data_IF_422115279222
#
_entry.id   IF_422115279222
#
_cell.length_a   1.000
_cell.length_b   1.000
_cell.length_c   1.000
_cell.angle_alpha   90.00
_cell.angle_beta   90.00
_cell.angle_gamma   90.00
#
_symmetry.space_group_name_H-M   'P 1'
#
loop_
_entity.id
_entity.type
_entity.pdbx_description
1 polymer ?
#
# COMPACT_ATOMS: atom_id res chain seq x y z
N UNK A 1 -3.03 -21.13 -13.27
CA UNK A 1 -4.25 -19.91 -12.85
C UNK A 1 -4.91 -20.62 -13.28
N UNK A 2 -6.36 -20.16 -13.34
CA UNK A 2 -7.39 -20.50 -14.80
C UNK A 2 -7.42 -19.30 -15.27
N UNK A 3 -8.08 -19.29 -16.08
CA UNK A 3 -8.30 -17.66 -17.06
C UNK A 3 -9.28 -16.67 -16.70
N UNK A 4 -10.24 -17.57 -15.72
CA UNK A 4 -11.39 -16.72 -15.67
C UNK A 4 -11.35 -15.88 -14.28
N UNK A 5 -10.57 -16.03 -13.75
CA UNK A 5 -10.17 -15.32 -12.25
C UNK A 5 -9.17 -14.00 -12.71
N UNK A 6 -8.37 -14.22 -13.90
CA UNK A 6 -7.91 -13.10 -14.20
C UNK A 6 -8.77 -11.98 -14.87
N UNK A 7 -9.22 -12.42 -15.53
CA UNK A 7 -10.41 -11.45 -16.46
C UNK A 7 -11.38 -10.81 -15.43
N UNK A 8 -11.97 -11.60 -14.33
CA UNK A 8 -12.62 -11.11 -13.20
C UNK A 8 -12.52 -9.86 -12.89
N UNK A 9 -10.77 -10.03 -12.12
CA UNK A 9 -9.93 -8.86 -11.70
C UNK A 9 -9.75 -7.91 -11.96
N UNK A 10 -9.51 -8.06 -13.57
CA UNK A 10 -9.32 -6.86 -15.01
C UNK A 10 -10.55 -5.97 -15.00
N UNK A 11 -11.65 -7.14 -14.99
CA UNK A 11 -13.29 -6.14 -15.39
C UNK A 11 -13.12 -5.30 -13.50
N UNK A 12 -13.00 -5.73 -12.51
CA UNK A 12 -13.25 -5.30 -11.63
C UNK A 12 -12.26 -4.06 -11.56
N UNK A 13 -10.97 -3.84 -11.53
CA UNK A 13 -10.10 -2.75 -11.82
C UNK A 13 -10.68 -1.79 -12.72
N UNK A 14 -11.71 -2.39 -13.98
CA UNK A 14 -11.93 -1.09 -15.06
C UNK A 14 -13.08 -0.70 -14.30
N UNK A 15 -14.43 -1.24 -13.58
CA UNK A 15 -15.29 -0.62 -13.17
C UNK A 15 -15.22 0.36 -11.83
N UNK A 16 -13.65 0.19 -11.53
CA UNK A 16 -13.42 1.21 -10.35
C UNK A 16 -13.38 2.27 -10.56
N UNK A 17 -12.08 2.50 -11.82
CA UNK A 17 -11.75 3.19 -12.08
C UNK A 17 -13.02 4.55 -13.37
N UNK A 18 -14.01 3.57 -13.52
CA UNK A 18 -15.35 4.38 -13.95
C UNK A 18 -15.88 4.93 -13.17
N UNK A 19 -15.90 4.20 -11.70
CA UNK A 19 -17.03 4.65 -10.55
C UNK A 19 -16.25 6.22 -10.24
N UNK A 20 -15.25 6.20 -10.13
CA UNK A 20 -14.25 7.14 -9.58
C UNK A 20 -14.69 8.53 -11.15
N UNK A 21 -14.39 8.21 -12.25
CA UNK A 21 -14.39 9.49 -13.07
C UNK A 21 -15.80 9.75 -12.83
N UNK A 22 -16.86 9.15 -12.65
CA UNK A 22 -18.07 10.03 -12.53
C UNK A 22 -18.61 10.18 -11.08
N UNK A 23 -17.98 10.27 -10.62
CA UNK A 23 -18.09 11.29 -9.16
C UNK A 23 -16.88 11.36 -8.07
N UNK A 24 -15.88 11.88 -8.70
CA UNK A 24 -14.84 11.98 -8.03
C UNK A 24 -14.94 12.58 -6.41
N UNK A 25 -15.81 13.35 -5.78
CA UNK A 25 -16.18 14.18 -4.98
C UNK A 25 -16.86 12.90 -4.04
N UNK A 26 -17.78 11.74 -4.47
CA UNK A 26 -18.54 10.84 -3.60
C UNK A 26 -16.74 10.59 -2.29
N UNK A 27 -15.75 9.92 -2.28
CA UNK A 27 -14.88 9.46 -1.90
C UNK A 27 -14.23 10.43 -0.84
N UNK A 28 -14.61 11.86 -0.40
CA UNK A 28 -13.36 12.05 0.24
C UNK A 28 -14.05 13.47 1.01
N UNK A 29 -13.60 13.91 2.13
CA UNK A 29 -14.15 14.84 3.31
C UNK A 29 -12.50 15.59 3.02
N UNK A 30 -12.43 16.79 2.13
CA UNK A 30 -11.75 17.68 2.26
C UNK A 30 -10.54 17.50 1.57
N UNK A 31 -9.66 16.37 0.97
CA UNK A 31 -8.60 16.15 0.89
C UNK A 31 -7.66 16.90 -0.56
N UNK A 32 -8.45 16.97 -1.51
CA UNK A 32 -8.30 17.39 -3.16
C UNK A 32 -7.97 18.97 -2.58
N UNK A 33 -8.94 19.59 -1.72
CA UNK A 33 -8.46 21.12 -1.74
C UNK A 33 -7.31 21.15 -0.50
N UNK A 34 -6.87 20.24 0.33
CA UNK A 34 -5.74 19.89 1.21
C UNK A 34 -4.09 19.61 0.16
N UNK A 35 -4.71 18.77 -0.92
CA UNK A 35 -3.64 18.73 -2.13
C UNK A 35 -3.05 19.76 -2.02
N UNK A 36 -4.54 20.28 -2.89
CA UNK A 36 -4.03 22.50 -3.69
C UNK A 36 -3.55 22.69 -3.04
N UNK A 37 -3.92 23.26 -1.50
CA UNK A 37 -3.29 23.93 -0.59
C UNK A 37 -1.99 23.76 -0.25
N UNK A 38 -1.36 22.17 -0.07
CA UNK A 38 -0.02 21.78 0.19
C UNK A 38 1.00 22.00 -0.52
N UNK A 39 0.71 21.42 -1.75
CA UNK A 39 1.88 21.26 -3.39
C UNK A 39 1.49 23.13 -3.30
N UNK A 40 1.15 24.04 -2.96
CA UNK A 40 2.20 25.39 -3.07
C UNK A 40 2.77 25.61 -1.92
N UNK A 41 2.48 24.71 -0.46
CA UNK A 41 3.33 24.69 0.32
C UNK A 41 4.59 23.99 0.32
N UNK A 42 4.76 22.98 -0.06
CA UNK A 42 5.86 21.97 -0.34
C UNK A 42 6.58 22.47 -1.02
N UNK A 43 6.45 23.08 -2.96
CA UNK A 43 7.20 23.39 -3.30
C UNK A 43 8.05 24.80 -2.84
N UNK A 44 7.20 25.21 -1.98
CA UNK A 44 8.08 26.38 -1.33
C UNK A 44 8.98 25.76 -0.14
N UNK A 45 8.75 24.91 0.56
CA UNK A 45 9.62 24.12 1.61
C UNK A 45 10.89 23.29 1.61
N UNK A 46 10.33 23.04 -0.04
CA UNK A 46 11.33 21.67 -0.13
C UNK A 46 11.96 22.53 -1.84
N UNK A 47 11.93 23.71 -1.95
CA UNK A 47 12.69 24.19 -3.57
C UNK A 47 14.02 24.01 -3.43
N UNK A 48 15.09 23.89 -2.66
CA UNK A 48 16.47 23.79 -1.83
C UNK A 48 16.35 22.61 -2.13
N UNK A 49 15.94 21.55 -2.18
CA UNK A 49 15.80 19.98 -2.49
C UNK A 49 15.63 19.62 -3.70
N UNK A 50 14.96 20.31 -4.40
CA UNK A 50 14.48 20.22 -6.07
C UNK A 50 15.18 21.18 -7.46
N UNK A 51 16.15 21.73 -6.31
CA UNK A 51 17.25 22.56 -7.19
C UNK A 51 18.68 22.19 -7.05
N UNK A 52 18.42 21.33 -7.60
CA UNK A 52 20.54 20.61 -8.12
C UNK A 52 20.37 19.86 -9.50
N UNK A 53 19.32 20.77 -10.10
CA UNK A 53 20.17 20.70 -11.52
C UNK A 53 19.63 21.75 -12.11
N UNK A 54 19.83 23.06 -12.45
CA UNK A 54 19.99 23.80 -14.18
C UNK A 54 20.50 24.93 -13.23
N UNK A 55 21.81 25.44 -13.75
CA UNK A 55 22.23 26.80 -13.91
C UNK A 55 21.58 27.35 -15.16
N UNK A 56 20.75 28.85 -14.95
CA UNK A 56 21.36 30.07 -15.41
C UNK A 56 20.14 31.46 -15.78
N UNK A 57 20.10 31.88 -15.00
CA UNK A 57 19.71 33.55 -15.08
C UNK A 57 18.28 33.83 -15.21
N UNK A 58 17.92 34.73 -13.92
CA UNK A 58 17.49 35.94 -13.96
C UNK A 58 17.23 36.78 -12.66
N UNK A 59 17.54 37.81 -12.52
CA UNK A 59 17.31 38.91 -11.72
C UNK A 59 16.34 39.75 -11.46
N UNK A 60 16.45 39.95 -10.01
CA UNK A 60 15.45 41.56 -9.55
C UNK A 60 14.19 41.65 -9.46
N UNK A 61 13.59 41.78 -8.44
CA UNK A 61 12.43 42.77 -8.34
C UNK A 61 12.31 43.35 -6.79
N UNK A 62 12.32 43.98 -5.83
CA UNK A 62 12.83 44.32 -4.67
C UNK A 62 11.03 45.57 -4.53
N UNK A 63 10.04 45.34 -3.20
CA UNK A 63 9.33 45.90 -3.41
C UNK A 63 8.65 45.87 -1.96
N UNK A 64 8.91 46.24 -0.99
CA UNK A 64 8.15 47.19 0.24
C UNK A 64 7.22 46.34 0.98
N UNK A 65 7.24 46.14 2.25
CA UNK A 65 6.11 46.01 3.26
C UNK A 65 5.43 47.43 3.71
N UNK A 66 4.21 48.12 4.03
CA UNK A 66 3.64 48.92 5.27
C UNK A 66 2.60 48.21 5.79
N UNK A 67 2.10 48.66 7.10
CA UNK A 67 1.20 48.07 7.77
C UNK A 67 -0.05 48.96 7.78
N UNK A 68 -0.99 47.97 7.90
CA UNK A 68 -2.49 48.94 8.03
C UNK A 68 -3.85 48.45 9.06
N UNK A 69 -4.21 48.66 10.16
CA UNK A 69 -5.15 48.40 10.98
C UNK A 69 -6.43 48.37 10.30
N UNK A 70 -6.88 47.34 10.54
CA UNK A 70 -8.07 47.00 10.45
C UNK A 70 -9.20 45.74 11.83
N UNK A 71 -9.35 45.75 12.39
CA UNK A 71 -9.62 44.54 13.24
C UNK A 71 -11.26 44.58 13.16
N UNK A 72 -11.62 43.31 12.55
CA UNK A 72 -13.23 43.32 12.37
C UNK A 72 -13.31 42.72 13.95
N UNK A 73 -14.87 42.55 14.38
CA UNK A 73 -14.99 42.66 16.01
C UNK A 73 -15.54 40.87 16.09
N UNK A 74 -14.90 40.87 17.48
CA UNK A 74 -15.27 39.48 18.39
C UNK A 74 -16.59 38.32 17.94
N UNK A 75 -16.67 38.06 17.06
CA UNK A 75 -17.49 36.72 17.16
C UNK A 75 -17.46 35.94 17.79
N UNK A 76 -18.54 36.07 18.63
CA UNK A 76 -18.89 35.06 19.74
C UNK A 76 -17.95 33.85 19.82
N UNK A 77 -17.38 33.42 20.53
CA UNK A 77 -16.81 32.23 20.48
C UNK A 77 -17.42 31.04 20.21
N UNK A 78 -17.62 30.86 19.45
CA UNK A 78 -18.59 29.14 18.97
C UNK A 78 -18.08 28.38 20.20
N UNK A 79 -18.63 27.44 20.88
CA UNK A 79 -18.46 26.93 22.14
C UNK A 79 -17.35 26.18 21.59
N UNK A 80 -16.31 25.42 21.82
CA UNK A 80 -15.31 24.63 21.37
C UNK A 80 -15.95 23.76 20.76
N UNK A 81 -16.33 23.20 19.71
CA UNK A 81 -16.91 22.43 18.84
C UNK A 81 -16.38 21.06 19.76
N UNK A 82 -17.17 20.12 21.01
CA UNK A 82 -15.97 19.30 21.29
C UNK A 82 -16.04 17.97 20.54
N UNK A 83 -14.88 18.14 20.04
CA UNK A 83 -14.40 17.40 18.71
C UNK A 83 -13.64 16.15 19.62
N UNK A 84 -14.16 15.05 19.56
CA UNK A 84 -14.03 13.68 19.93
C UNK A 84 -12.31 13.72 19.59
N UNK A 85 -11.07 14.04 19.92
CA UNK A 85 -9.75 13.31 19.29
C UNK A 85 -9.53 12.08 19.06
N UNK A 86 -10.48 11.16 19.01
CA UNK A 86 -10.33 10.06 18.77
C UNK A 86 -11.89 9.56 17.33
N UNK A 87 -10.89 8.53 16.58
CA UNK A 87 -11.51 8.32 15.34
C UNK A 87 -11.78 7.08 15.84
N UNK A 88 -13.20 6.55 15.21
CA UNK A 88 -13.70 5.63 15.69
C UNK A 88 -14.67 4.72 14.04
N UNK A 89 -13.45 3.33 13.60
CA UNK A 89 -14.11 2.86 12.50
C UNK A 89 -14.75 1.87 12.22
N UNK A 90 -15.52 1.06 12.09
CA UNK A 90 -15.93 -0.39 11.69
C UNK A 90 -14.49 -0.73 11.58
N UNK A 91 -14.56 -2.36 12.01
CA UNK A 91 -13.15 -2.82 11.72
C UNK A 91 -13.44 -3.67 9.86
N UNK A 92 -14.26 -3.96 9.42
CA UNK A 92 -14.63 -4.20 8.28
C UNK A 92 -14.17 -2.95 7.03
N UNK A 93 -14.41 -2.01 7.78
CA UNK A 93 -13.80 -0.94 6.59
C UNK A 93 -12.57 -0.42 6.78
N UNK A 94 -11.50 -1.04 7.37
CA UNK A 94 -10.27 -0.71 7.26
C UNK A 94 -9.29 -2.11 6.70
N UNK A 95 -8.41 -1.56 6.53
CA UNK A 95 -6.77 -2.41 6.28
C UNK A 95 -5.76 -2.28 6.88
N UNK A 96 -5.07 -3.32 7.11
CA UNK A 96 -3.63 -2.86 7.31
C UNK A 96 -2.83 -2.77 6.04
N UNK A 97 -2.17 -1.99 6.52
CA UNK A 97 -1.32 -1.74 5.00
C UNK A 97 0.22 -1.17 5.02
N UNK A 98 1.02 -2.24 5.06
CA UNK A 98 3.07 -2.11 5.34
C UNK A 98 3.71 -1.48 3.87
N UNK A 99 3.47 -0.38 3.96
CA UNK A 99 4.21 0.05 3.12
C UNK A 99 5.78 0.15 2.87
N UNK A 100 6.39 -0.17 1.72
CA UNK A 100 8.00 -0.74 2.27
C UNK A 100 8.32 0.20 1.04
N UNK A 101 9.52 0.81 1.06
CA UNK A 101 10.14 1.23 -0.15
C UNK A 101 10.97 0.48 -0.45
N UNK A 102 11.58 0.21 -1.96
CA UNK A 102 13.30 -0.70 -2.13
C UNK A 102 14.30 -0.15 -1.61
N UNK A 103 14.77 -1.51 -1.63
CA UNK A 103 16.09 -1.29 -0.87
C UNK A 103 16.72 -0.93 -1.76
N UNK A 104 18.09 -0.43 -1.57
CA UNK A 104 19.41 0.45 -2.01
C UNK A 104 19.55 -0.20 -3.58
N UNK A 105 19.49 0.31 -4.82
CA UNK A 105 19.12 -0.39 -6.27
C UNK A 105 20.60 0.75 -6.90
N UNK A 106 21.44 -0.14 -8.33
CA UNK A 106 22.12 0.66 -8.86
C UNK A 106 21.88 1.96 -8.80
N UNK A 107 20.78 2.53 -9.28
CA UNK A 107 20.53 3.90 -9.53
C UNK A 107 20.31 4.48 -8.26
N UNK A 108 20.47 4.06 -6.94
CA UNK A 108 20.86 4.84 -6.13
C UNK A 108 22.03 5.78 -5.94
N UNK A 109 23.23 4.56 -6.01
CA UNK A 109 24.63 4.89 -6.10
C UNK A 109 24.87 5.55 -7.34
N UNK A 110 24.39 5.88 -8.34
CA UNK A 110 24.65 6.88 -9.67
C UNK A 110 25.56 6.13 -10.69
N UNK A 111 25.40 5.00 -11.27
CA UNK A 111 25.42 3.95 -12.15
C UNK A 111 24.74 4.52 -13.29
N UNK A 112 25.59 4.45 -14.46
CA UNK A 112 24.95 4.69 -16.01
C UNK A 112 24.01 3.77 -16.32
N UNK A 113 24.36 2.44 -15.98
CA UNK A 113 23.33 1.25 -16.91
C UNK A 113 22.33 0.87 -15.85
N UNK A 114 21.56 1.76 -15.73
CA UNK A 114 20.30 1.66 -14.93
C UNK A 114 19.12 0.98 -16.04
N UNK A 115 18.92 0.76 -16.58
CA UNK A 115 17.66 0.42 -17.35
C UNK A 115 17.12 -0.76 -16.38
N UNK A 116 15.49 -0.21 -15.72
CA UNK A 116 14.88 -1.11 -14.87
C UNK A 116 15.53 -1.71 -13.23
N UNK A 117 16.84 -0.81 -12.76
CA UNK A 117 18.05 -0.90 -12.02
C UNK A 117 17.63 -2.01 -10.90
N UNK A 118 18.40 -3.36 -10.77
CA UNK A 118 18.60 -3.96 -9.74
C UNK A 118 18.67 -3.46 -8.00
N UNK A 119 18.69 -4.08 -7.34
CA UNK A 119 19.50 -4.04 -5.92
C UNK A 119 20.71 -4.26 -5.81
N UNK A 120 21.46 -3.33 -5.30
CA UNK A 120 22.61 -3.64 -5.03
C UNK A 120 23.03 -4.70 -4.15
N UNK A 121 24.18 -5.24 -3.80
CA UNK A 121 24.14 -6.26 -2.60
C UNK A 121 23.58 -5.86 -1.15
N UNK A 122 24.13 -4.30 -0.86
CA UNK A 122 23.94 -3.55 0.06
C UNK A 122 22.30 -3.60 0.32
N UNK A 123 21.64 -3.74 -0.83
CA UNK A 123 19.92 -3.36 -1.06
C UNK A 123 19.36 -5.14 -0.69
N UNK A 124 19.93 -5.94 -0.84
CA UNK A 124 19.40 -7.33 -0.43
C UNK A 124 19.75 -7.09 0.78
N UNK A 125 20.89 -7.09 1.35
CA UNK A 125 21.12 -7.05 3.36
C UNK A 125 19.87 -6.53 3.82
N UNK A 126 19.55 -5.43 3.54
CA UNK A 126 18.56 -4.30 3.87
C UNK A 126 17.07 -5.12 3.81
N UNK A 127 16.87 -5.67 2.49
CA UNK A 127 15.64 -6.50 2.35
C UNK A 127 15.49 -7.81 3.24
N UNK A 128 16.72 -8.76 3.27
CA UNK A 128 16.90 -9.34 4.59
C UNK A 128 16.50 -8.97 5.49
N UNK A 129 17.54 -8.28 6.12
CA UNK A 129 16.86 -7.55 7.45
C UNK A 129 15.84 -7.03 7.87
N UNK A 130 15.06 -6.41 6.61
CA UNK A 130 13.75 -6.37 6.88
C UNK A 130 12.70 -7.36 7.11
N UNK A 131 13.05 -8.41 6.47
CA UNK A 131 12.28 -10.01 6.90
C UNK A 131 12.83 -10.29 7.41
N UNK A 132 13.69 -10.51 8.19
CA UNK A 132 13.72 -11.11 9.88
C UNK A 132 12.90 -9.98 10.76
N UNK A 133 12.84 -8.89 10.69
CA UNK A 133 12.00 -7.57 11.53
C UNK A 133 10.70 -7.98 11.22
N UNK A 134 10.12 -8.00 10.17
CA UNK A 134 8.63 -8.22 9.55
C UNK A 134 8.23 -9.15 10.51
N UNK A 135 9.36 -10.37 10.24
CA UNK A 135 8.51 -11.72 10.66
C UNK A 135 8.56 -12.47 12.30
N UNK A 136 9.27 -10.91 13.15
CA UNK A 136 9.28 -10.97 14.28
C UNK A 136 8.61 -10.30 15.12
N UNK A 137 7.47 -9.19 14.49
CA UNK A 137 7.03 -8.22 14.94
C UNK A 137 5.48 -9.58 14.94
N UNK A 138 4.53 -9.03 15.99
CA UNK A 138 3.14 -9.55 16.25
C UNK A 138 2.23 -8.65 14.74
N UNK A 139 1.94 -7.31 15.01
CA UNK A 139 1.81 -6.47 14.22
C UNK A 139 1.45 -6.79 12.44
N UNK A 140 2.49 -7.69 12.25
CA UNK A 140 2.59 -7.75 10.81
C UNK A 140 2.70 -9.33 10.93
N UNK A 141 2.00 -9.97 11.43
CA UNK A 141 1.74 -11.70 11.58
C UNK A 141 0.48 -11.71 10.76
N UNK A 142 0.53 -12.45 9.61
CA UNK A 142 -1.06 -12.61 8.68
C UNK A 142 -0.53 -12.08 7.53
N UNK A 143 0.34 -11.54 7.03
CA UNK A 143 0.38 -10.34 5.73
C UNK A 143 -0.29 -11.97 4.66
N UNK A 144 -1.57 -11.18 4.04
CA UNK A 144 -1.67 -12.03 3.17
C UNK A 144 -1.57 -11.86 2.09
N UNK A 145 -1.24 -10.78 1.18
CA UNK A 145 -0.43 -10.11 0.29
C UNK A 145 0.13 -9.38 0.20
N UNK A 146 1.09 -9.53 -0.50
CA UNK A 146 2.09 -8.69 -1.05
C UNK A 146 1.89 -8.25 -2.25
N UNK A 147 1.73 -6.56 -2.28
CA UNK A 147 1.54 -5.97 -4.11
C UNK A 147 2.71 -4.75 -3.94
N UNK A 148 2.86 -5.27 -5.24
CA UNK A 148 4.85 -4.68 -5.53
C UNK A 148 4.36 -4.19 -6.44
N UNK A 149 5.56 -2.86 -6.87
CA UNK A 149 5.61 -2.07 -8.65
C UNK A 149 6.17 -3.01 -9.29
N UNK A 150 6.07 -3.17 -10.42
CA UNK A 150 6.68 -4.22 -11.43
C UNK A 150 8.08 -4.01 -12.07
N UNK A 151 8.70 -2.84 -11.56
CA UNK A 151 10.29 -2.36 -11.33
C UNK A 151 11.19 -3.62 -10.33
N UNK A 152 12.05 -4.05 -11.09
CA UNK A 152 12.99 -5.02 -10.62
C UNK A 152 13.38 -5.03 -9.44
N UNK A 153 13.96 -3.27 -8.86
CA UNK A 153 14.22 -3.03 -7.49
C UNK A 153 13.42 -4.02 -6.30
N UNK A 154 12.21 -3.13 -6.87
CA UNK A 154 10.94 -3.60 -5.59
C UNK A 154 10.42 -4.96 -6.41
N UNK A 155 10.91 -5.44 -6.84
CA UNK A 155 10.38 -7.57 -7.23
C UNK A 155 11.97 -7.74 -5.95
N UNK A 156 12.54 -7.57 -6.37
CA UNK A 156 13.90 -7.99 -5.31
C UNK A 156 14.13 -7.55 -4.22
N UNK A 157 13.37 -6.45 -3.87
CA UNK A 157 12.81 -6.04 -2.41
C UNK A 157 12.40 -7.23 -1.95
N UNK A 158 10.99 -7.03 -2.71
CA UNK A 158 9.90 -8.33 -2.13
C UNK A 158 10.49 -9.85 -1.74
N UNK A 159 11.31 -10.24 -2.84
CA UNK A 159 11.86 -11.28 -2.94
C UNK A 159 12.88 -11.33 -1.27
N UNK A 160 13.60 -10.54 -0.77
CA UNK A 160 14.60 -10.51 -0.21
C UNK A 160 13.62 -10.56 1.24
N UNK A 161 12.77 -9.32 1.55
CA UNK A 161 11.98 -8.91 2.56
C UNK A 161 11.28 -10.52 2.84
N UNK A 162 10.37 -11.46 1.44
CA UNK A 162 9.23 -12.29 2.05
C UNK A 162 9.97 -13.51 1.58
N UNK A 163 10.31 -13.81 0.61
CA UNK A 163 11.08 -14.82 0.48
C UNK A 163 11.38 -15.84 1.60
N UNK A 164 11.84 -17.08 1.46
CA UNK A 164 12.02 -18.35 2.20
C UNK A 164 13.64 -18.99 1.13
N UNK A 165 14.19 -19.18 1.95
CA UNK A 165 15.71 -19.89 1.76
C UNK A 165 14.91 -21.11 1.00
N UNK A 166 15.82 -22.17 -0.39
CA UNK A 166 14.85 -23.53 -0.53
C UNK A 166 15.00 -24.54 0.93
N UNK A 167 16.13 -23.85 1.17
CA UNK A 167 16.46 -25.21 2.39
C UNK A 167 15.71 -24.85 3.65
N UNK A 168 14.99 -23.91 3.48
CA UNK A 168 14.09 -23.55 4.92
C UNK A 168 12.38 -24.59 4.59
N UNK A 169 12.48 -24.59 3.48
CA UNK A 169 11.04 -24.60 2.72
C UNK A 169 11.02 -26.47 3.64
N UNK A 170 11.71 -27.21 3.95
CA UNK A 170 11.41 -28.40 4.29
C UNK A 170 10.92 -28.52 6.39
N UNK A 171 11.29 -27.16 6.78
CA UNK A 171 10.97 -26.87 7.87
C UNK A 171 9.76 -26.58 8.12
N UNK A 172 8.82 -25.67 6.95
CA UNK A 172 7.89 -25.02 6.82
C UNK A 172 6.10 -25.75 6.74
N UNK A 173 6.67 -26.86 6.14
CA UNK A 173 5.59 -27.90 5.65
C UNK A 173 5.03 -28.43 7.56
N UNK A 174 6.10 -29.06 8.02
CA UNK A 174 5.81 -29.30 9.57
C UNK A 174 4.84 -28.64 10.88
N UNK A 175 5.05 -27.50 10.46
CA UNK A 175 4.58 -26.44 11.60
C UNK A 175 2.88 -25.92 10.85
N UNK A 176 2.47 -26.98 10.38
CA UNK A 176 0.93 -26.78 9.70
C UNK A 176 -0.03 -27.87 10.67
N UNK A 177 0.67 -28.91 10.67
CA UNK A 177 0.43 -29.79 11.55
C UNK A 177 0.08 -29.85 12.83
N UNK A 178 -0.43 -30.17 13.94
CA UNK A 178 -0.89 -30.41 15.17
C UNK A 178 -0.44 -29.14 16.58
N UNK A 179 -1.28 -29.13 17.48
CA UNK A 179 -1.63 -29.24 18.58
C UNK A 179 -1.43 -30.43 19.54
N UNK A 180 -0.52 -31.37 20.21
CA UNK A 180 -1.00 -31.23 21.35
C UNK A 180 0.43 -32.53 22.53
N UNK A 181 -0.20 -32.18 23.80
CA UNK A 181 0.25 -32.73 24.65
C UNK A 181 1.58 -33.16 24.69
N UNK A 182 2.06 -33.38 26.37
CA UNK A 182 3.56 -33.24 26.88
C UNK A 182 4.45 -34.45 26.75
N UNK A 183 5.46 -34.81 27.38
CA UNK A 183 6.02 -35.58 28.13
C UNK A 183 7.74 -35.89 28.18
N UNK A 184 8.05 -36.23 29.45
CA UNK A 184 9.32 -35.79 29.34
C UNK A 184 10.57 -36.47 28.97
N UNK A 185 11.87 -35.69 29.51
CA UNK A 185 13.39 -36.45 29.22
C UNK A 185 13.33 -37.93 30.20
N UNK A 186 14.38 -38.52 29.59
CA UNK A 186 15.78 -38.15 29.46
C UNK A 186 17.19 -38.54 28.56
N UNK A 187 17.94 -38.33 28.70
CA UNK A 187 19.78 -38.44 28.19
C UNK A 187 20.31 -40.01 28.28
N UNK A 188 21.15 -40.61 26.97
CA UNK A 188 22.17 -41.29 27.27
C UNK A 188 22.76 -41.41 26.15
N UNK A 189 24.08 -41.74 26.48
CA UNK A 189 25.42 -41.34 26.09
C UNK A 189 25.07 -42.52 24.78
N UNK A 190 26.76 -42.78 23.96
CA UNK A 190 27.56 -43.48 23.44
C UNK A 190 27.44 -44.36 22.38
N UNK A 191 28.64 -43.57 21.26
CA UNK A 191 28.97 -45.68 20.48
C UNK A 191 29.32 -45.10 18.84
N UNK A 192 30.15 -44.72 18.03
CA UNK A 192 30.99 -45.63 17.14
C UNK A 192 30.42 -45.96 16.18
N UNK A 193 31.54 -45.23 15.32
CA UNK A 193 31.96 -45.37 13.41
C UNK A 193 31.19 -46.38 12.85
N UNK A 194 30.59 -45.39 11.36
CA UNK A 194 31.06 -46.65 10.06
C UNK A 194 29.23 -47.15 9.91
N UNK A 195 28.84 -46.29 8.85
CA UNK A 195 27.90 -46.51 7.98
C UNK A 195 27.72 -45.35 6.65
N UNK A 196 28.56 -46.28 5.72
CA UNK A 196 28.08 -45.56 4.46
C UNK A 196 26.89 -45.35 3.95
N UNK A 197 26.30 -44.67 3.90
CA UNK A 197 24.15 -44.73 3.74
C UNK A 197 24.61 -43.90 2.85
N UNK A 198 23.96 -44.39 1.63
CA UNK A 198 23.64 -43.96 0.71
C UNK A 198 22.90 -42.08 0.17
N UNK A 199 23.63 -41.82 -0.58
CA UNK A 199 22.49 -40.40 -1.04
C UNK A 199 20.96 -41.26 -1.22
N UNK A 200 20.24 -40.62 -0.15
CA UNK A 200 18.64 -40.78 -0.70
C UNK A 200 18.36 -39.27 -1.31
N UNK A 201 18.50 -40.19 -2.51
CA UNK A 201 17.43 -39.19 -3.59
C UNK A 201 15.93 -38.64 -2.49
N UNK A 202 15.85 -37.59 -2.08
CA UNK A 202 14.73 -37.13 -1.99
C UNK A 202 14.27 -36.91 -3.35
N UNK A 203 13.28 -37.29 -3.76
CA UNK A 203 12.27 -37.20 -5.08
C UNK A 203 11.02 -36.51 -4.77
N UNK A 204 11.81 -35.36 -3.82
CA UNK A 204 10.81 -34.06 -3.52
C UNK A 204 10.60 -33.28 -4.94
N UNK A 205 10.18 -32.68 -5.87
CA UNK A 205 9.96 -31.93 -6.87
C UNK A 205 10.15 -30.34 -5.87
N UNK A 206 11.16 -29.44 -6.62
CA UNK A 206 11.88 -28.41 -6.07
C UNK A 206 10.55 -27.58 -5.47
N UNK A 207 10.60 -26.70 -4.38
CA UNK A 207 9.77 -25.94 -3.94
C UNK A 207 9.28 -24.69 -5.14
N UNK A 208 8.12 -24.07 -5.13
CA UNK A 208 7.76 -23.14 -5.99
C UNK A 208 8.59 -21.94 -5.57
N UNK A 209 9.13 -21.04 -6.59
CA UNK A 209 10.14 -20.10 -6.77
C UNK A 209 9.21 -19.01 -7.03
N UNK A 210 9.39 -18.05 -6.08
CA UNK A 210 8.98 -16.87 -6.14
C UNK A 210 10.00 -15.93 -7.32
N UNK A 211 11.32 -16.25 -6.75
CA UNK A 211 12.40 -15.83 -8.15
C UNK A 211 13.71 -16.60 -8.21
N UNK A 212 14.02 -16.20 -9.21
CA UNK A 212 15.00 -17.17 -9.79
C UNK A 212 16.39 -16.90 -9.21
N UNK A 213 17.41 -17.92 -8.91
CA UNK A 213 18.73 -17.35 -9.16
C UNK A 213 19.58 -16.61 -10.17
N UNK A 214 20.21 -15.44 -9.63
CA UNK A 214 21.25 -15.32 -11.04
C UNK A 214 22.62 -14.76 -10.31
N UNK A 215 23.27 -14.76 -11.51
CA UNK A 215 24.57 -14.30 -11.36
C UNK A 215 25.27 -12.92 -11.25
N UNK A 216 26.23 -12.48 -10.68
CA UNK A 216 26.73 -11.39 -10.21
C UNK A 216 27.00 -10.35 -11.82
N UNK A 217 26.77 -9.16 -11.77
CA UNK A 217 27.28 -8.97 -13.27
C UNK A 217 27.87 -7.23 -12.31
N UNK A 218 28.90 -6.75 -12.27
CA UNK A 218 29.90 -5.40 -12.29
C UNK A 218 29.32 -4.53 -12.69
N UNK A 219 27.95 -3.95 -11.33
CA UNK A 219 28.00 -2.47 -11.79
C UNK A 219 25.92 -2.54 -11.96
N UNK A 220 25.83 -3.84 -12.35
CA UNK A 220 24.35 -3.75 -12.93
C UNK A 220 23.37 -5.18 -12.21
N UNK A 221 23.73 -6.16 -11.67
CA UNK A 221 23.21 -7.08 -10.65
C UNK A 221 24.06 -7.56 -9.84
N UNK A 222 23.35 -7.36 -8.27
CA UNK A 222 23.95 -8.65 -7.23
C UNK A 222 23.79 -10.09 -7.37
N UNK A 223 24.40 -10.79 -7.17
CA UNK A 223 24.21 -12.56 -7.03
C UNK A 223 23.47 -12.26 -5.87
N UNK A 224 22.57 -13.90 -6.67
CA UNK A 224 21.89 -14.04 -4.91
C UNK A 224 21.44 -15.71 -5.66
N UNK A 225 20.88 -16.52 -4.63
CA UNK A 225 20.90 -18.13 -5.05
C UNK A 225 18.85 -18.19 -5.42
N UNK A 226 18.31 -18.91 -5.78
CA UNK A 226 16.87 -19.18 -6.20
C UNK A 226 16.10 -18.99 -4.79
N UNK A 227 14.86 -17.77 -4.89
CA UNK A 227 13.81 -17.42 -3.26
C UNK A 227 13.10 -18.35 -3.56
N UNK A 228 12.68 -18.94 -2.89
CA UNK A 228 11.39 -20.07 -2.91
C UNK A 228 9.44 -18.70 -2.27
N UNK A 229 8.90 -19.70 -2.70
CA UNK A 229 7.57 -18.88 -2.07
C UNK A 229 7.31 -19.18 -0.86
N UNK A 230 7.00 -18.46 0.04
CA UNK A 230 6.16 -18.36 1.49
C UNK A 230 4.70 -18.72 0.72
N UNK A 231 4.55 -19.96 1.88
CA UNK A 231 3.30 -20.18 2.04
C UNK A 231 2.01 -19.70 2.51
N UNK A 232 0.80 -19.60 2.05
CA UNK A 232 0.42 -18.57 2.58
C UNK A 232 0.15 -16.74 2.20
N UNK A 233 1.23 -16.68 1.07
CA UNK A 233 1.15 -15.29 0.71
C UNK A 233 0.83 -15.43 -0.32
N UNK A 234 -0.14 -14.38 -0.67
CA UNK A 234 -0.14 -13.78 -2.56
C UNK A 234 0.99 -13.04 -2.65
N UNK A 235 1.32 -13.12 -4.30
CA UNK A 235 2.22 -11.90 -4.51
C UNK A 235 1.43 -11.49 -6.43
N UNK A 236 1.45 -10.00 -6.05
CA UNK A 236 1.01 -9.45 -7.48
C UNK A 236 1.88 -8.60 -7.51
N UNK A 237 2.37 -7.95 -8.70
CA UNK A 237 2.41 -6.53 -9.24
C UNK A 237 1.61 -6.10 -10.04
N UNK A 238 1.56 -4.92 -9.92
CA UNK A 238 0.50 -3.48 -9.76
C UNK A 238 1.37 -2.28 -10.67
N UNK A 239 0.76 -2.18 -11.43
CA UNK A 239 1.33 -0.25 -12.47
C UNK A 239 1.14 0.29 -11.82
N UNK A 240 0.03 1.04 -11.43
CA UNK A 240 -0.23 1.59 -10.65
C UNK A 240 0.94 1.77 -9.55
N UNK A 241 1.64 1.55 -8.76
CA UNK A 241 2.68 1.74 -7.63
C UNK A 241 4.12 1.79 -7.89
N UNK A 242 4.14 1.89 -9.10
CA UNK A 242 5.18 2.64 -10.00
C UNK A 242 6.03 3.84 -9.10
N UNK A 243 6.82 4.01 -9.81
CA UNK A 243 7.94 5.31 -8.81
C UNK A 243 7.12 6.46 -9.94
N UNK A 244 7.60 7.86 -9.62
CA UNK A 244 7.14 8.58 -10.39
C UNK A 244 8.29 8.72 -12.30
N UNK A 245 7.46 8.47 -13.11
CA UNK A 245 8.17 8.19 -14.12
C UNK A 245 8.78 9.18 -14.54
N UNK A 246 10.09 8.90 -14.61
CA UNK A 246 11.36 10.48 -15.12
C UNK A 246 11.99 9.74 -16.43
N UNK A 247 12.33 10.90 -16.48
CA UNK A 247 13.32 10.16 -17.90
C UNK A 247 14.09 9.19 -17.93
N UNK A 248 14.74 8.78 -16.69
CA UNK A 248 16.07 7.90 -16.49
C UNK A 248 15.29 6.40 -16.79
N UNK A 249 16.84 5.50 -17.68
CA UNK A 249 15.86 4.07 -17.82
C UNK A 249 15.69 3.42 -16.75
N UNK A 250 16.34 3.69 -15.67
CA UNK A 250 15.44 3.12 -14.23
C UNK A 250 14.12 3.06 -13.80
N UNK A 251 13.66 3.89 -14.42
CA UNK A 251 12.03 4.22 -14.04
C UNK A 251 11.17 3.30 -15.51
N UNK A 252 11.90 2.65 -16.29
CA UNK A 252 11.40 2.51 -17.60
C UNK A 252 11.44 0.92 -16.80
N UNK A 253 10.52 -0.08 -17.00
CA UNK A 253 10.37 -1.80 -16.74
C UNK A 253 10.86 -2.49 -18.36
N UNK A 254 11.50 -3.33 -17.84
CA UNK A 254 11.89 -4.71 -18.73
C UNK A 254 10.96 -5.09 -19.59
N UNK A 255 10.91 -5.75 -20.16
CA UNK A 255 9.92 -6.69 -20.97
C UNK A 255 8.86 -7.66 -19.86
N UNK A 256 8.35 -7.91 -20.45
CA UNK A 256 7.24 -8.65 -19.21
C UNK A 256 7.40 -10.03 -18.96
N UNK A 257 7.87 -10.28 -20.42
CA UNK A 257 7.63 -12.19 -20.46
C UNK A 257 9.91 -12.25 -20.27
N UNK A 258 10.47 -11.25 -19.66
CA UNK A 258 12.00 -11.68 -18.82
C UNK A 258 11.51 -11.37 -17.64
N UNK A 259 10.94 -10.54 -17.04
CA UNK A 259 10.57 -10.30 -15.74
C UNK A 259 9.60 -11.28 -14.98
N UNK A 260 8.81 -11.98 -15.85
CA UNK A 260 8.52 -13.59 -15.19
C UNK A 260 9.01 -14.75 -15.31
N UNK A 261 10.08 -14.42 -16.12
CA UNK A 261 11.09 -15.90 -15.95
C UNK A 261 12.04 -15.22 -14.83
N UNK A 262 12.17 -14.92 -14.38
CA UNK A 262 12.97 -14.18 -13.21
C UNK A 262 12.30 -14.11 -11.62
N UNK A 263 10.66 -14.25 -12.06
CA UNK A 263 10.12 -13.92 -11.00
C UNK A 263 8.58 -14.66 -11.44
N UNK A 264 8.80 -16.26 -10.81
CA UNK A 264 7.82 -16.98 -11.78
C UNK A 264 6.79 -17.67 -10.77
N UNK A 265 6.98 -16.54 -9.19
CA UNK A 265 5.97 -17.12 -8.32
C UNK A 265 5.41 -15.96 -8.28
N UNK A 266 5.25 -14.37 -8.95
CA UNK A 266 4.59 -13.23 -9.21
C UNK A 266 3.17 -13.17 -10.13
N UNK A 267 1.91 -12.91 -9.64
CA UNK A 267 0.99 -12.96 -10.18
C UNK A 267 0.92 -11.28 -11.19
N UNK A 268 1.52 -11.35 -12.56
CA UNK A 268 1.50 -10.42 -13.48
C UNK A 268 0.10 -10.27 -14.06
N UNK A 269 -0.67 -10.75 -13.89
CA UNK A 269 -2.22 -10.93 -14.78
C UNK A 269 -2.80 -9.63 -15.33
N UNK A 270 -2.54 -8.37 -14.22
CA UNK A 270 -3.43 -7.17 -14.32
C UNK A 270 -2.18 -6.21 -14.52
N UNK A 271 -1.12 -6.68 -15.69
CA UNK A 271 -0.19 -5.61 -16.65
C UNK A 271 -0.95 -6.57 -17.97
N UNK A 272 -1.10 -5.49 -18.82
CA UNK A 272 -1.93 -5.69 -20.32
C UNK A 272 -0.70 -5.99 -21.10
N UNK A 273 0.00 -5.03 -21.15
CA UNK A 273 1.31 -5.31 -22.35
C UNK A 273 3.28 -5.64 -21.62
N UNK A 274 3.21 -6.28 -22.51
CA UNK A 274 4.36 -6.94 -22.70
C UNK A 274 5.86 -5.75 -22.31
N UNK A 275 5.92 -4.55 -23.15
CA UNK A 275 6.85 -3.39 -23.62
C UNK A 275 5.81 -2.33 -22.22
N UNK A 276 6.91 -1.74 -22.00
CA UNK A 276 6.59 -0.75 -21.27
C UNK A 276 6.07 0.50 -21.82
N UNK A 277 4.77 0.41 -22.17
CA UNK A 277 4.00 1.86 -23.00
C UNK A 277 3.87 3.06 -21.92
N UNK A 278 3.86 3.00 -21.05
CA UNK A 278 3.62 3.60 -19.76
C UNK A 278 5.11 4.88 -20.03
N UNK A 279 6.22 4.10 -19.78
CA UNK A 279 7.28 5.17 -20.06
C UNK A 279 7.60 5.69 -21.48
N UNK A 280 8.36 6.96 -21.28
CA UNK A 280 8.68 7.79 -22.61
C UNK A 280 9.86 8.20 -22.12
N UNK A 281 10.95 8.54 -23.41
CA UNK A 281 12.30 8.73 -23.15
C UNK A 281 11.79 10.39 -23.30
N UNK A 282 12.28 10.73 -22.05
CA UNK A 282 12.57 12.46 -22.00
C UNK A 282 11.01 13.29 -21.53
N UNK A 283 10.41 12.51 -21.04
CA UNK A 283 8.94 12.69 -20.51
C UNK A 283 8.76 12.21 -19.38
N UNK A 284 8.18 13.45 -18.39
CA UNK A 284 8.29 13.40 -16.99
C UNK A 284 6.78 13.58 -16.57
N UNK A 285 6.11 12.69 -15.48
CA UNK A 285 4.97 12.52 -15.10
C UNK A 285 4.54 13.64 -14.13
N UNK A 286 3.83 13.98 -14.40
CA UNK A 286 3.14 15.03 -13.20
C UNK A 286 3.01 15.15 -12.13
N UNK A 287 3.39 15.71 -11.11
CA UNK A 287 3.01 15.31 -9.63
C UNK A 287 1.45 15.07 -9.47
N UNK A 288 0.72 15.68 -10.12
CA UNK A 288 -1.10 15.91 -9.81
C UNK A 288 -1.01 14.51 -10.79
N UNK A 289 -0.61 13.59 -11.50
CA UNK A 289 -0.53 12.39 -11.97
C UNK A 289 -0.82 11.10 -11.35
N UNK A 290 1.09 11.68 -10.61
CA UNK A 290 1.49 10.98 -9.21
C UNK A 290 0.59 10.49 -8.25
N UNK A 291 -0.49 11.70 -8.06
CA UNK A 291 -1.45 11.88 -6.62
C UNK A 291 -2.75 10.98 -7.36
N UNK A 292 -3.14 10.94 -8.25
CA UNK A 292 -4.31 10.79 -9.10
C UNK A 292 -4.11 8.91 -9.22
N UNK A 293 -3.11 8.90 -9.53
CA UNK A 293 -2.57 7.35 -9.44
C UNK A 293 -2.66 5.99 -8.28
N UNK A 294 -2.26 7.54 -7.00
CA UNK A 294 -1.96 7.12 -5.39
C UNK A 294 -3.19 6.83 -5.24
N UNK A 295 -4.03 7.90 -5.30
CA UNK A 295 -5.96 7.15 -5.15
C UNK A 295 -6.10 6.19 -5.37
N UNK A 296 -6.10 6.11 -6.99
CA UNK A 296 -6.75 4.70 -7.73
C UNK A 296 -6.20 3.66 -7.30
N UNK A 297 -4.51 3.62 -6.81
CA UNK A 297 -3.85 2.16 -6.12
C UNK A 297 -4.39 2.19 -4.75
N UNK A 298 -4.84 3.17 -4.13
CA UNK A 298 -5.33 2.93 -2.22
C UNK A 298 -6.91 2.60 -2.79
N UNK A 299 -7.83 3.04 -3.36
CA UNK A 299 -8.85 2.55 -3.77
C UNK A 299 -9.11 1.40 -4.29
N UNK A 300 -8.12 0.64 -5.08
CA UNK A 300 -7.99 -0.78 -5.84
C UNK A 300 -7.73 -1.66 -4.39
N UNK A 301 -6.50 -1.52 -3.28
CA UNK A 301 -5.96 -1.92 -2.15
C UNK A 301 -7.55 -2.02 -0.93
N UNK A 302 -8.66 -1.29 -1.45
CA UNK A 302 -9.57 -0.74 -0.55
C UNK A 302 -10.31 -1.91 -1.22
N UNK A 303 -10.64 -2.61 -1.86
CA UNK A 303 -11.34 -2.95 -2.87
C UNK A 303 -10.72 -5.21 -2.79
N UNK A 304 -9.57 -4.97 -2.41
CA UNK A 304 -8.84 -6.30 -2.28
C UNK A 304 -9.88 -7.27 -1.27
N UNK A 305 -10.13 -8.21 -1.06
CA UNK A 305 -10.82 -9.20 0.04
C UNK A 305 -9.62 -9.16 1.42
N UNK A 306 -8.09 -9.27 1.03
CA UNK A 306 -7.27 -9.11 1.82
C UNK A 306 -7.47 -7.72 3.23
N UNK A 307 -6.93 -8.31 4.08
CA UNK A 307 -7.40 -7.22 5.22
C UNK A 307 -5.65 -7.10 5.75
N UNK A 308 -4.82 -7.39 5.70
CA UNK A 308 -3.43 -7.36 6.08
C UNK A 308 -2.47 -7.91 4.71
N UNK A 309 -1.92 -6.38 4.02
CA UNK A 309 -1.50 -6.37 2.94
C UNK A 309 -0.02 -5.54 3.36
N UNK A 310 0.81 -6.11 2.21
CA UNK A 310 2.66 -4.77 2.24
C UNK A 310 2.53 -4.59 0.90
N UNK A 311 3.01 -3.09 0.79
CA UNK A 311 3.55 -2.81 -0.64
C UNK A 311 4.54 -2.45 -0.89
N UNK A 312 5.27 -2.90 -1.49
CA UNK A 312 6.82 -2.42 -1.89
C UNK A 312 6.57 -2.18 -3.37
N UNK A 313 7.59 -0.84 -3.18
CA UNK A 313 7.45 0.06 -3.96
C UNK A 313 7.77 1.25 -3.84
N UNK A 314 8.31 2.71 -3.98
CA UNK A 314 9.27 3.97 -4.38
C UNK A 314 9.14 5.46 -3.72
N UNK A 315 9.71 5.71 -3.31
CA UNK A 315 9.61 6.82 -2.71
C UNK A 315 8.93 8.12 -3.13
N UNK A 316 9.53 8.28 -4.33
CA UNK A 316 8.23 9.51 -4.75
C UNK A 316 6.99 9.16 -4.92
N UNK A 317 6.83 8.14 -5.52
CA UNK A 317 5.43 7.67 -5.18
C UNK A 317 4.43 8.25 -3.93
N UNK A 318 5.34 7.44 -2.85
CA UNK A 318 4.57 6.75 -1.44
C UNK A 318 4.44 8.11 -1.21
N UNK A 319 5.80 9.28 -1.19
CA UNK A 319 5.53 10.47 -0.88
C UNK A 319 4.59 11.48 -1.23
N UNK A 320 4.06 11.39 -2.63
CA UNK A 320 3.09 12.41 -3.56
C UNK A 320 1.66 11.41 -2.88
N UNK A 321 1.35 10.57 -2.52
CA UNK A 321 0.25 9.80 -2.40
C UNK A 321 -0.20 10.24 -0.92
N UNK A 322 1.07 9.84 0.20
CA UNK A 322 0.52 9.84 1.68
C UNK A 322 0.86 11.41 2.01
N UNK A 323 1.14 11.96 1.58
CA UNK A 323 1.56 13.79 1.70
C UNK A 323 0.02 14.21 1.40
N UNK A 324 -0.76 13.63 0.71
CA UNK A 324 -2.11 14.28 0.54
C UNK A 324 -2.80 13.83 2.12
N UNK A 325 -2.57 12.79 2.51
CA UNK A 325 -3.52 12.74 4.28
C UNK A 325 -2.71 12.95 5.31
N UNK A 326 -3.43 13.16 6.83
CA UNK A 326 -2.53 13.33 7.75
C UNK A 326 -2.60 14.95 8.23
N UNK A 327 -3.20 15.71 7.52
CA UNK A 327 -3.50 17.38 7.70
C UNK A 327 -4.09 17.60 9.31
N UNK A 328 -5.13 16.63 9.08
CA UNK A 328 -6.21 16.64 10.77
C UNK A 328 -4.93 16.36 11.60
N UNK A 329 -4.13 15.72 11.65
CA UNK A 329 -3.05 15.07 12.77
C UNK A 329 -2.28 16.28 13.30
N UNK A 330 -1.72 16.26 14.61
CA UNK A 330 -0.82 16.87 15.13
C UNK A 330 0.68 16.94 14.57
N UNK A 331 1.65 17.72 14.34
CA UNK A 331 2.60 17.76 13.89
C UNK A 331 3.46 16.31 13.78
N UNK A 332 3.52 15.70 14.61
CA UNK A 332 4.42 14.59 14.57
C UNK A 332 3.83 13.57 14.29
N UNK A 333 2.60 13.50 14.59
CA UNK A 333 1.85 12.29 13.55
C UNK A 333 2.06 12.49 12.29
N UNK A 334 1.96 13.92 11.76
CA UNK A 334 1.67 13.90 10.17
C UNK A 334 3.07 14.21 9.70
N UNK A 335 4.04 14.74 10.14
CA UNK A 335 5.60 14.21 9.90
C UNK A 335 5.78 12.45 9.97
N UNK A 336 5.56 11.72 10.55
CA UNK A 336 5.43 10.07 10.91
C UNK A 336 5.33 9.42 10.05
N UNK A 337 3.56 10.17 8.92
CA UNK A 337 3.28 10.11 7.23
C UNK A 337 3.54 10.16 6.55
N UNK A 338 4.31 11.28 6.65
CA UNK A 338 4.54 12.42 5.13
C UNK A 338 6.23 12.38 4.69
N UNK A 339 7.24 12.26 5.94
CA UNK A 339 8.17 12.14 5.80
C UNK A 339 8.73 11.20 4.44
N UNK A 340 9.62 11.65 3.57
CA UNK A 340 10.35 11.00 2.71
C UNK A 340 10.26 9.55 3.53
N UNK A 341 10.63 8.30 2.53
CA UNK A 341 11.34 6.92 3.13
C UNK A 341 12.80 6.37 2.91
N UNK A 342 13.27 6.18 3.54
CA UNK A 342 14.51 5.87 3.27
C UNK A 342 14.66 4.80 2.52
N UNK A 343 15.48 3.83 2.06
CA UNK A 343 15.54 2.50 1.41
C UNK A 343 15.12 1.58 2.35
N UNK A 344 15.03 0.62 2.11
CA UNK A 344 14.00 -0.73 2.83
C UNK A 344 13.26 0.17 3.76
N UNK A 345 12.89 1.27 4.25
CA UNK A 345 11.84 2.04 5.25
C UNK A 345 10.50 1.23 5.05
N UNK A 346 10.23 0.66 6.35
CA UNK A 346 8.82 0.35 6.66
C UNK A 346 8.17 1.27 7.05
N UNK A 347 6.89 1.53 6.58
CA UNK A 347 5.85 2.04 8.13
C UNK A 347 4.43 1.17 7.77
N UNK A 348 3.83 1.24 8.78
CA UNK A 348 2.83 0.43 9.20
C UNK A 348 1.22 1.86 9.06
N UNK A 349 0.48 1.73 8.20
CA UNK A 349 -0.56 2.63 8.54
C UNK A 349 -1.84 1.57 8.41
N UNK A 350 -3.00 2.21 8.53
CA UNK A 350 -4.61 1.67 8.86
C UNK A 350 -5.37 2.60 7.86
N UNK A 351 -5.51 2.01 6.80
CA UNK A 351 -6.17 2.48 5.26
C UNK A 351 -7.65 2.52 5.39
N UNK A 352 -8.57 3.51 5.75
CA UNK A 352 -10.10 3.20 6.12
C UNK A 352 -10.96 3.65 4.69
N UNK A 353 -11.75 2.75 4.41
CA UNK A 353 -12.86 3.60 3.58
C UNK A 353 -13.93 4.23 3.93
N UNK A 354 -14.28 5.38 4.08
CA UNK A 354 -15.41 6.06 4.27
C UNK A 354 -16.19 6.65 3.30
N UNK A 355 -16.42 5.51 2.66
CA UNK A 355 -17.31 5.00 1.40
C UNK A 355 -18.36 3.72 1.13
N UNK A 356 -18.28 3.12 1.78
CA UNK A 356 -18.94 1.59 2.27
C UNK A 356 -18.47 0.75 1.41
N UNK A 357 -17.08 0.58 0.70
CA UNK A 357 -16.78 -0.07 0.00
C UNK A 357 -15.88 -1.46 0.65
N UNK A 358 -16.13 -1.46 2.06
CA UNK A 358 -15.57 -2.40 3.39
C UNK A 358 -16.17 -3.96 3.10
N UNK A 359 -15.78 -4.65 3.04
CA UNK A 359 -16.01 -6.05 2.98
C UNK A 359 -17.28 -6.80 4.55
N UNK A 360 -17.76 -7.60 4.20
CA UNK A 360 -19.02 -7.93 5.10
C UNK A 360 -18.39 -7.92 6.22
N UNK A 361 -18.95 -7.30 7.39
CA UNK A 361 -18.60 -7.45 8.47
C UNK A 361 -18.61 -8.84 9.31
N UNK A 362 -17.43 -9.65 9.46
CA UNK A 362 -17.37 -10.98 9.91
C UNK A 362 -17.62 -11.09 11.76
N UNK A 363 -17.17 -9.76 12.32
CA UNK A 363 -17.57 -9.55 13.60
C UNK A 363 -18.80 -9.63 13.80
N UNK A 364 -19.39 -9.13 13.12
CA UNK A 364 -20.91 -8.67 13.41
C UNK A 364 -21.87 -9.81 14.10
N UNK A 365 -22.66 -9.90 15.21
CA UNK A 365 -23.39 -10.75 15.55
C UNK A 365 -24.38 -10.24 16.51
N UNK A 366 -25.36 -10.83 15.75
CA UNK A 366 -26.77 -9.95 16.26
C UNK A 366 -27.25 -9.84 17.13
N UNK A 367 -27.01 -10.69 18.26
CA UNK A 367 -27.03 -10.93 19.27
C UNK A 367 -28.49 -11.74 19.59
N UNK A 368 -29.17 -12.44 20.36
CA UNK A 368 -30.54 -13.73 20.33
C UNK A 368 -31.48 -13.50 19.51
N UNK A 369 -32.37 -14.02 19.71
CA UNK A 369 -33.48 -15.20 18.59
C UNK A 369 -33.99 -13.75 17.84
N UNK A 370 -33.88 -14.00 16.30
CA UNK A 370 -34.50 -13.88 15.30
C UNK A 370 -35.80 -12.89 15.03
N UNK A 371 -35.87 -12.08 15.21
CA UNK A 371 -37.15 -11.45 14.45
C UNK A 371 -36.98 -11.13 13.57
N UNK A 372 -37.82 -12.14 12.16
CA UNK A 372 -37.35 -12.79 10.86
C UNK A 372 -37.50 -11.24 10.09
N UNK A 373 -36.28 -11.17 9.27
CA UNK A 373 -36.20 -10.92 7.87
C UNK A 373 -34.34 -11.03 7.09
N UNK A 374 -34.23 -11.47 6.65
CA UNK A 374 -32.88 -11.15 5.59
C UNK A 374 -33.00 -9.88 4.85
N UNK A 375 -31.61 -8.88 4.70
CA UNK A 375 -31.27 -7.59 3.95
C UNK A 375 -32.39 -7.37 2.89
N UNK A 376 -33.33 -7.24 3.09
CA UNK A 376 -33.81 -6.03 2.55
C UNK A 376 -33.96 -4.48 3.33
N UNK A 377 -33.19 -3.34 2.93
CA UNK A 377 -32.98 -1.79 3.46
C UNK A 377 -32.16 -1.17 3.46
N UNK A 378 -30.92 -2.06 3.75
CA UNK A 378 -29.54 -1.08 3.98
C UNK A 378 -28.82 -0.47 2.98
N UNK A 379 -29.28 -0.41 1.27
CA UNK A 379 -29.19 0.43 0.20
C UNK A 379 -30.13 1.26 0.24
N UNK A 380 -29.98 2.42 0.23
CA UNK A 380 -30.71 3.01 -0.61
C UNK A 380 -31.31 2.53 -1.92
N UNK A 381 -32.04 2.13 -2.39
CA UNK A 381 -32.68 1.91 -4.04
C UNK A 381 -32.47 3.69 -4.66
N UNK A 382 -31.72 3.61 -5.26
CA UNK A 382 -31.53 5.08 -6.63
C UNK A 382 -32.28 4.72 -7.08
N UNK A 383 -33.91 4.67 -7.12
CA UNK A 383 -34.98 4.84 -7.95
C UNK A 383 -35.48 6.25 -7.51
N UNK A 384 -35.28 7.61 -8.24
CA UNK A 384 -36.28 8.44 -8.34
C UNK A 384 -37.59 8.83 -7.32
N UNK A 385 -37.67 9.52 -6.54
CA UNK A 385 -38.36 10.85 -6.61
C UNK A 385 -39.23 11.40 -5.21
N UNK A 386 -38.85 12.45 -4.92
CA UNK A 386 -39.83 13.72 -3.86
C UNK A 386 -38.77 14.41 -3.05
N UNK A 387 -38.97 16.04 -3.53
CA UNK A 387 -38.77 16.67 -2.43
C UNK A 387 -39.65 16.47 -1.42
N UNK A 388 -38.98 16.53 -0.05
CA UNK A 388 -39.31 16.62 0.87
C UNK A 388 -39.25 15.60 2.00
N UNK A 389 -38.71 15.02 2.79
CA UNK A 389 -38.40 14.48 3.96
C UNK A 389 -37.54 15.08 5.20
N UNK A 390 -36.83 15.87 5.36
CA UNK A 390 -36.09 16.16 6.50
C UNK A 390 -36.30 17.40 7.40
N UNK A 391 -36.92 18.44 6.61
CA UNK A 391 -38.01 19.67 6.99
C UNK A 391 -39.17 19.68 7.62
N UNK A 392 -39.78 18.70 7.23
CA UNK A 392 -40.93 18.14 7.61
C UNK A 392 -40.77 17.02 9.21
N UNK A 393 -39.79 16.81 9.42
CA UNK A 393 -39.69 15.78 10.47
C UNK A 393 -38.78 16.80 11.68
N UNK A 394 -38.35 17.63 11.04
CA UNK A 394 -37.59 18.74 12.16
C UNK A 394 -39.19 19.75 12.31
N UNK A 395 -39.94 19.91 11.95
CA UNK A 395 -40.77 21.06 12.19
C UNK A 395 -42.08 19.82 13.46
N UNK A 396 -42.06 19.00 13.14
CA UNK A 396 -42.72 18.36 13.90
C UNK A 396 -42.23 17.51 15.29
N UNK A 397 -40.64 17.60 15.21
CA UNK A 397 -40.18 17.28 16.47
C UNK A 397 -40.28 19.00 17.40
N UNK A 398 -40.04 19.94 17.04
CA UNK A 398 -39.97 21.03 17.48
C UNK A 398 -40.95 21.81 18.07
N UNK A 399 -42.48 21.28 17.34
CA UNK A 399 -43.81 21.69 17.87
C UNK A 399 -44.01 20.77 19.43
N UNK A 400 -43.66 19.60 19.77
CA UNK A 400 -43.67 18.98 21.23
C UNK A 400 -43.73 19.09 22.47
N UNK A 401 -44.17 20.31 23.08
CA UNK A 401 -44.18 20.21 24.80
C UNK A 401 -44.80 21.46 25.12
N UNK A 402 -46.25 21.14 25.76
CA UNK A 402 -46.77 22.60 26.04
C UNK A 402 -48.21 22.10 26.24
N UNK A 403 -48.66 21.44 27.27
CA UNK A 403 -49.85 21.41 27.95
C UNK A 403 -50.81 21.81 28.07
N UNK A 404 -52.23 21.06 29.00
CA UNK A 404 -53.41 21.65 29.12
C UNK A 404 -54.31 20.87 28.37
N UNK A 405 -55.12 20.11 29.67
CA UNK A 405 -56.93 19.55 29.34
C UNK A 405 -57.84 20.69 29.50
N UNK A 406 -58.75 19.97 28.63
CA UNK A 406 -60.30 20.02 29.14
C UNK A 406 -61.55 19.05 27.76
N UNK A 407 -62.11 18.26 28.24
CA UNK A 407 -63.24 18.46 29.42
C UNK A 407 -63.16 16.80 29.92
#
# INVERSE_FOLDING_TARGET
MAPKDAEQRVAQFRQVTKQWDASPTRFWSTGLQDYLRNVAKIRREFADVLTDDDHSSARSGSGQATPGNATPPLSAEKPPKYEPQLSLVPHCNTKVIHFIRHGEGFHNVGYSNNLDACLTERGWDQAQTLGRHFFSQQATAGVQLVVMSPLVRALETAAGVFGVEPSQYEGSAAAAGGADGGGSRPASEGGDSSRLGSAGSADGAPPPLMMAGQEAETRIRAAHGAVALRSGVKFVAVELCRERLGPSQCDKRQALEDTQRQFPGVDFSLIETDLDESWEAGHVESESSVVVRGFNFLNWLMQRPETNIAVVTHSAFLWFTLACFGNEFARPVRENLQRWYENCEMRTVVLTDGGGAGVPDQTWFRGGEAYAEPQKGLLPNVKEKGRGSLLSALRQALSGGGNGGKA
#
